data_IF_914958057605
#
_entry.id   IF_914958057605
#
_cell.length_a   1.000
_cell.length_b   1.000
_cell.length_c   1.000
_cell.angle_alpha   90.00
_cell.angle_beta   90.00
_cell.angle_gamma   90.00
#
_symmetry.space_group_name_H-M   'P 1'
#
loop_
_entity.id
_entity.type
_entity.pdbx_description
1 polymer ?
#
# COMPACT_ATOMS: atom_id res chain seq x y z
N UNK A 1 19.86 4.10 -11.31
CA UNK A 1 20.53 3.09 -11.44
C UNK A 1 21.61 4.24 -12.85
N UNK A 2 22.48 3.68 -13.03
CA UNK A 2 23.47 4.14 -14.24
C UNK A 2 22.91 3.34 -15.25
N UNK A 3 22.59 3.44 -16.63
CA UNK A 3 22.48 3.02 -17.89
C UNK A 3 23.19 1.99 -17.87
N UNK A 4 24.35 1.62 -17.47
CA UNK A 4 24.89 0.07 -17.80
C UNK A 4 24.38 -0.23 -16.91
N UNK A 5 24.55 -0.22 -15.53
CA UNK A 5 23.89 -0.79 -14.54
C UNK A 5 22.27 -1.38 -14.60
N UNK A 6 21.85 -0.45 -15.43
CA UNK A 6 20.45 -0.66 -15.96
C UNK A 6 20.57 -2.04 -16.89
N UNK A 7 21.12 -1.81 -17.53
CA UNK A 7 21.70 -2.61 -19.32
C UNK A 7 21.52 -4.28 -18.28
N UNK A 8 22.59 -4.53 -17.40
CA UNK A 8 23.37 -5.60 -16.39
C UNK A 8 22.50 -5.70 -15.31
N UNK A 9 21.09 -5.67 -15.35
CA UNK A 9 20.22 -6.13 -13.92
C UNK A 9 20.00 -7.38 -13.81
N UNK A 10 19.45 -8.15 -12.60
CA UNK A 10 18.68 -9.06 -12.22
C UNK A 10 17.35 -9.08 -12.17
N UNK A 11 17.07 -10.16 -11.39
CA UNK A 11 15.69 -10.12 -10.45
C UNK A 11 15.72 -10.37 -9.30
N UNK A 12 15.81 -9.47 -8.02
CA UNK A 12 15.29 -10.02 -6.89
C UNK A 12 14.52 -10.00 -6.33
N UNK A 13 14.06 -11.08 -5.50
CA UNK A 13 12.74 -11.35 -5.07
C UNK A 13 12.18 -12.01 -6.46
N UNK A 14 10.64 -11.33 -6.01
CA UNK A 14 9.57 -11.29 -6.96
C UNK A 14 9.61 -10.98 -8.36
N UNK A 15 9.89 -9.66 -8.29
CA UNK A 15 10.07 -8.61 -9.47
C UNK A 15 10.96 -7.47 -9.52
N UNK A 16 11.96 -7.40 -8.48
CA UNK A 16 12.15 -6.42 -8.16
C UNK A 16 14.02 -6.25 -8.98
N UNK A 17 14.01 -5.72 -10.10
CA UNK A 17 14.86 -5.30 -10.66
C UNK A 17 16.16 -4.27 -10.50
N UNK A 18 17.58 -5.15 -10.24
CA UNK A 18 18.38 -4.42 -8.77
C UNK A 18 19.89 -5.31 -10.25
N UNK A 19 20.89 -4.27 -9.92
CA UNK A 19 22.12 -4.50 -10.80
C UNK A 19 22.74 -5.69 -9.60
N UNK A 20 23.54 -6.37 -10.16
CA UNK A 20 24.28 -7.49 -9.75
C UNK A 20 25.38 -7.43 -8.98
N UNK A 21 25.08 -7.46 -7.70
CA UNK A 21 26.61 -7.07 -6.75
C UNK A 21 27.00 -5.90 -6.48
N UNK A 22 25.67 -4.64 -6.66
CA UNK A 22 26.21 -3.60 -6.38
C UNK A 22 24.78 -2.98 -5.83
N UNK A 23 23.64 -3.45 -4.98
CA UNK A 23 22.71 -2.89 -4.29
C UNK A 23 22.89 -3.54 -2.42
N UNK A 24 22.46 -2.51 -1.90
CA UNK A 24 22.52 -2.66 -0.24
C UNK A 24 20.69 -2.41 0.18
N UNK A 25 19.85 -2.80 -0.71
CA UNK A 25 18.60 -2.31 -0.33
C UNK A 25 17.79 -3.57 0.35
N UNK A 26 16.91 -3.18 0.18
CA UNK A 26 15.86 -4.14 1.15
C UNK A 26 14.66 -4.42 0.57
N UNK A 27 14.74 -4.86 0.06
CA UNK A 27 12.88 -5.34 -1.03
C UNK A 27 12.07 -5.69 -0.52
N UNK A 28 10.40 -5.30 -0.86
CA UNK A 28 9.63 -6.36 0.27
C UNK A 28 9.63 -5.54 1.45
N UNK A 29 10.38 -4.86 1.77
CA UNK A 29 10.42 -4.21 3.35
C UNK A 29 8.78 -4.14 3.92
N UNK A 30 8.07 -4.08 3.18
CA UNK A 30 6.43 -3.61 3.70
C UNK A 30 5.45 -3.77 2.52
N UNK A 31 4.22 -4.33 3.00
CA UNK A 31 3.27 -4.39 1.93
C UNK A 31 1.87 -3.70 2.00
N UNK A 32 1.81 -2.04 1.51
CA UNK A 32 0.83 -1.62 1.47
C UNK A 32 -0.25 -2.08 0.83
N UNK A 33 -1.60 -1.99 1.75
CA UNK A 33 -2.54 -2.94 1.28
C UNK A 33 -3.75 -2.02 1.03
N UNK A 34 -3.47 -2.10 -0.34
CA UNK A 34 -4.69 -0.69 -0.98
C UNK A 34 -6.51 -1.05 -0.74
N UNK A 35 -6.65 -2.32 -0.82
CA UNK A 35 -7.80 -2.73 -0.48
C UNK A 35 -8.36 -2.60 0.62
N UNK A 36 -7.41 -2.81 1.31
CA UNK A 36 -7.86 -2.39 2.98
C UNK A 36 -7.71 -0.72 3.33
N UNK A 37 -6.90 0.01 2.97
CA UNK A 37 -7.16 1.39 3.11
C UNK A 37 -8.79 1.96 2.42
N UNK A 38 -8.83 1.48 0.83
CA UNK A 38 -10.04 1.66 0.71
C UNK A 38 -11.66 1.09 1.39
N UNK A 39 -11.39 0.18 2.32
CA UNK A 39 -12.45 -0.95 3.25
C UNK A 39 -12.48 0.31 4.30
N UNK A 40 -11.31 0.85 4.89
CA UNK A 40 -11.43 2.02 6.00
C UNK A 40 -11.70 3.29 5.63
N UNK A 41 -12.01 3.74 4.59
CA UNK A 41 -12.53 4.66 3.68
C UNK A 41 -13.88 4.30 3.91
N UNK A 42 -14.14 3.71 3.26
CA UNK A 42 -15.64 3.21 3.52
C UNK A 42 -16.12 3.56 5.28
N UNK A 43 -15.28 3.06 6.30
CA UNK A 43 -15.76 3.06 7.56
C UNK A 43 -15.15 3.96 8.33
N UNK A 44 -14.85 5.12 8.07
CA UNK A 44 -14.57 6.14 8.96
C UNK A 44 -13.18 6.03 9.35
N UNK A 45 -12.55 5.02 8.98
CA UNK A 45 -11.14 4.85 9.50
C UNK A 45 -11.17 3.86 11.08
N UNK A 46 -12.54 3.10 10.78
CA UNK A 46 -12.50 1.96 11.58
C UNK A 46 -12.31 0.40 10.65
N UNK A 47 -11.71 -0.34 11.47
CA UNK A 47 -11.44 -1.71 11.18
C UNK A 47 -12.86 -2.35 11.32
N UNK A 48 -13.69 -2.91 10.03
CA UNK A 48 -14.84 -3.85 10.72
C UNK A 48 -14.60 -4.95 11.07
N UNK A 49 -13.77 -5.54 11.48
CA UNK A 49 -13.44 -6.88 11.52
C UNK A 49 -13.06 -7.02 13.35
N UNK A 50 -12.09 -5.90 13.77
CA UNK A 50 -12.00 -6.11 15.15
C UNK A 50 -12.56 -4.80 15.64
N UNK A 51 -13.16 -3.49 14.97
CA UNK A 51 -14.38 -2.47 15.86
C UNK A 51 -13.13 -1.43 16.16
N UNK A 52 -11.39 -2.04 15.57
CA UNK A 52 -10.45 -0.28 16.16
C UNK A 52 -10.66 0.53 15.21
N UNK A 53 -10.26 1.93 16.17
CA UNK A 53 -10.48 3.16 14.75
C UNK A 53 -8.82 3.06 14.77
N UNK A 54 -8.39 2.72 13.66
CA UNK A 54 -6.85 2.65 13.02
C UNK A 54 -6.30 4.17 12.59
N UNK A 55 -7.27 4.62 12.51
CA UNK A 55 -7.08 6.23 11.58
C UNK A 55 -7.98 7.17 12.01
N UNK A 56 -7.79 8.83 11.72
CA UNK A 56 -8.55 10.11 11.72
C UNK A 56 -9.72 9.21 10.75
N UNK A 57 -11.29 9.56 11.06
CA UNK A 57 -11.93 8.93 10.18
C UNK A 57 -12.24 10.46 9.17
N UNK A 58 -12.56 10.37 7.94
CA UNK A 58 -13.14 11.09 7.18
C UNK A 58 -14.37 11.69 6.82
N UNK A 59 -15.29 11.07 8.03
CA UNK A 59 -16.92 11.88 7.88
C UNK A 59 -17.65 10.82 7.63
N UNK A 60 -19.06 10.99 7.86
CA UNK A 60 -19.94 9.93 7.43
C UNK A 60 -19.72 10.33 5.60
N UNK A 61 -20.46 8.33 5.33
CA UNK A 61 -20.38 8.19 3.66
C UNK A 61 -21.83 9.33 2.70
N UNK A 62 -22.27 10.04 3.54
CA UNK A 62 -23.32 11.12 3.20
C UNK A 62 -22.57 12.57 2.83
N UNK A 63 -21.73 12.47 3.36
CA UNK A 63 -20.99 13.89 3.02
C UNK A 63 -19.94 13.55 1.49
N UNK A 64 -19.90 12.77 1.52
CA UNK A 64 -19.34 12.77 -0.01
C UNK A 64 -20.41 12.71 -1.33
N UNK A 65 -20.19 13.64 -1.27
CA UNK A 65 -21.72 14.59 -2.73
C UNK A 65 -21.37 14.01 -4.07
N UNK A 66 -19.67 14.17 -4.03
CA UNK A 66 -19.01 14.08 -5.35
C UNK A 66 -17.72 13.05 -5.51
N UNK A 67 -17.62 11.83 -6.69
CA UNK A 67 -16.90 10.81 -6.56
C UNK A 67 -15.18 11.49 -6.08
N UNK A 68 -14.81 13.08 -6.54
CA UNK A 68 -13.55 13.31 -6.18
C UNK A 68 -13.70 13.88 -4.76
N UNK A 69 -14.66 13.75 -4.05
CA UNK A 69 -15.23 14.06 -2.23
C UNK A 69 -14.37 12.39 -1.99
N UNK A 70 -14.92 11.60 -2.51
CA UNK A 70 -14.05 9.97 -2.29
C UNK A 70 -13.15 9.93 -2.08
N UNK A 71 -12.49 10.19 -3.62
CA UNK A 71 -11.35 10.14 -4.11
C UNK A 71 -10.22 10.91 -3.06
N UNK A 72 -10.34 12.17 -2.63
CA UNK A 72 -9.16 12.98 -1.53
C UNK A 72 -9.82 12.55 -0.25
N UNK A 73 -10.75 11.49 0.22
CA UNK A 73 -10.71 10.77 1.68
C UNK A 73 -10.19 9.76 1.30
N UNK A 74 -10.21 9.16 0.27
CA UNK A 74 -9.28 7.67 0.09
C UNK A 74 -7.88 8.02 0.00
N UNK A 75 -7.41 9.01 -0.52
CA UNK A 75 -6.13 9.87 -0.73
C UNK A 75 -5.54 10.60 0.85
N UNK A 76 -6.73 10.89 1.16
CA UNK A 76 -5.48 11.61 2.67
C UNK A 76 -5.70 9.67 3.59
N UNK A 77 -6.72 9.04 3.68
CA UNK A 77 -6.65 7.66 4.38
C UNK A 77 -5.40 6.95 3.52
N UNK A 78 -4.85 7.09 2.77
CA UNK A 78 -3.66 6.11 1.89
C UNK A 78 -2.32 6.95 2.33
N UNK A 79 -2.50 8.33 2.12
CA UNK A 79 -1.36 9.40 2.70
C UNK A 79 -0.77 8.82 4.46
N UNK A 80 -1.57 8.54 5.04
CA UNK A 80 -1.68 8.36 6.43
C UNK A 80 -0.73 7.03 6.86
N UNK A 81 -1.65 6.03 6.02
CA UNK A 81 -0.93 4.44 6.38
C UNK A 81 1.10 4.15 5.34
N UNK A 82 1.21 4.84 4.06
CA UNK A 82 2.31 5.58 3.23
C UNK A 82 3.16 6.25 4.38
N UNK A 83 2.52 7.24 5.19
CA UNK A 83 3.87 8.10 6.09
C UNK A 83 4.28 7.38 6.79
N UNK A 84 2.97 6.49 7.79
CA UNK A 84 3.31 5.46 9.25
C UNK A 84 4.22 4.26 8.40
N UNK A 85 4.08 3.65 7.22
CA UNK A 85 5.14 2.96 6.51
C UNK A 85 6.51 3.11 6.13
N UNK A 86 6.65 4.29 6.18
CA UNK A 86 7.97 4.95 6.17
C UNK A 86 8.70 5.24 6.83
N UNK A 87 7.60 5.57 7.91
CA UNK A 87 8.56 5.87 9.36
C UNK A 87 8.92 4.30 10.08
N UNK A 88 8.43 3.55 9.56
CA UNK A 88 8.47 1.76 9.96
C UNK A 88 9.35 1.31 9.43
N UNK A 89 9.28 1.45 8.13
CA UNK A 89 10.54 0.88 7.32
C UNK A 89 12.53 1.69 7.76
N UNK A 90 12.30 3.25 8.00
CA UNK A 90 13.00 3.47 8.29
C UNK A 90 13.93 3.13 9.80
N UNK A 91 13.14 2.92 10.30
CA UNK A 91 13.10 2.54 12.17
C UNK A 91 14.05 0.97 11.59
N UNK A 92 13.55 0.29 11.05
CA UNK A 92 13.55 -1.22 10.76
C UNK A 92 15.00 -0.94 10.20
N UNK A 93 15.70 0.15 9.37
CA UNK A 93 16.73 0.04 8.61
C UNK A 93 18.03 0.10 9.43
N UNK A 94 17.49 1.67 10.16
CA UNK A 94 18.21 2.00 11.26
C UNK A 94 18.94 0.97 12.35
N UNK A 95 17.41 -0.22 12.66
CA UNK A 95 18.11 -1.26 13.78
C UNK A 95 18.74 -2.39 13.01
N UNK A 96 18.65 -2.24 12.08
CA UNK A 96 19.78 -3.57 11.15
C UNK A 96 21.25 -2.77 10.80
N UNK A 97 21.17 -1.23 10.64
CA UNK A 97 22.84 -0.80 10.72
C UNK A 97 23.28 -0.91 11.40
N UNK A 98 22.70 -0.68 12.94
CA UNK A 98 23.45 -0.88 14.52
C UNK A 98 23.49 -2.45 15.00
N UNK A 99 22.53 -3.02 14.64
CA UNK A 99 22.46 -3.88 15.19
C UNK A 99 22.90 -5.41 14.69
N UNK A 100 22.66 -5.43 13.39
CA UNK A 100 23.07 -6.42 12.64
C UNK A 100 23.67 -6.41 11.44
N UNK A 101 25.11 -6.18 11.37
CA UNK A 101 25.69 -5.71 10.84
C UNK A 101 26.30 -7.07 10.45
N UNK A 102 26.60 -6.71 8.58
CA UNK A 102 26.89 -7.89 7.50
C UNK A 102 27.95 -8.35 7.04
N UNK A 103 29.36 -7.84 7.61
CA UNK A 103 30.65 -8.22 7.10
C UNK A 103 30.90 -9.02 5.61
N UNK A 104 30.23 -10.29 5.86
CA UNK A 104 30.37 -11.27 4.58
C UNK A 104 29.84 -10.44 3.56
N UNK A 105 28.44 -10.44 3.50
CA UNK A 105 27.75 -9.90 2.36
C UNK A 105 28.48 -8.48 2.05
N UNK A 106 28.61 -7.21 3.10
CA UNK A 106 29.22 -5.92 3.11
C UNK A 106 30.69 -5.95 1.70
N UNK A 107 31.41 -7.62 2.27
CA UNK A 107 32.72 -8.26 1.39
C UNK A 107 32.58 -7.97 -0.40
N UNK A 108 31.15 -8.87 -0.44
CA UNK A 108 31.20 -9.07 -2.05
C UNK A 108 30.22 -8.01 -2.70
N UNK A 109 29.81 -7.24 -2.00
CA UNK A 109 29.16 -6.03 -2.61
C UNK A 109 29.94 -4.38 -2.87
N UNK A 110 29.59 -3.87 -4.41
CA UNK A 110 30.38 -3.32 -4.73
C UNK A 110 30.77 -1.93 -3.62
N UNK A 111 31.49 -1.29 -3.66
CA UNK A 111 31.68 -0.22 -2.92
C UNK A 111 32.07 -0.20 -1.99
N UNK A 112 31.52 -1.43 -0.72
CA UNK A 112 31.64 -1.31 0.42
C UNK A 112 33.01 -1.45 0.76
N UNK A 113 33.86 -2.12 0.40
CA UNK A 113 35.39 -2.21 1.03
C UNK A 113 36.09 -0.81 0.43
N UNK A 114 35.92 -0.38 -0.46
CA UNK A 114 36.36 1.03 -1.37
C UNK A 114 35.81 1.98 -0.40
N UNK A 115 34.44 1.73 -0.03
CA UNK A 115 34.14 3.14 1.54
C UNK A 115 34.85 2.74 2.74
N UNK A 116 34.75 1.67 3.24
CA UNK A 116 35.43 1.00 4.61
C UNK A 116 33.55 1.46 5.19
N UNK A 117 32.81 0.61 4.68
CA UNK A 117 31.33 0.78 5.47
C UNK A 117 30.23 -0.37 5.22
N UNK A 118 29.74 -0.92 5.96
CA UNK A 118 28.67 -2.06 5.87
C UNK A 118 27.49 -1.78 5.08
N UNK A 119 27.07 -2.33 4.21
CA UNK A 119 26.14 -2.62 3.34
C UNK A 119 25.15 -1.60 3.53
N UNK A 120 24.45 -1.75 4.56
CA UNK A 120 23.69 -0.88 5.30
C UNK A 120 23.96 0.71 5.87
N UNK A 121 25.32 0.85 6.13
CA UNK A 121 25.74 2.20 6.48
C UNK A 121 26.23 3.03 5.15
N UNK A 122 25.37 2.63 4.05
CA UNK A 122 25.59 3.24 2.88
C UNK A 122 26.95 2.86 2.20
N UNK A 123 27.61 1.34 2.61
CA UNK A 123 28.69 0.88 1.73
C UNK A 123 28.03 0.68 0.16
N UNK A 124 27.34 0.14 0.41
CA UNK A 124 27.27 -0.36 -1.53
C UNK A 124 26.61 1.09 -2.31
N UNK A 125 27.31 0.76 -3.53
CA UNK A 125 27.08 1.97 -4.45
C UNK A 125 25.34 2.32 -5.01
N UNK A 126 24.83 1.34 -4.68
CA UNK A 126 22.95 1.90 -4.18
C UNK A 126 22.36 1.08 -3.33
N UNK A 127 21.68 1.97 -2.69
CA UNK A 127 21.05 1.53 -1.09
C UNK A 127 19.66 2.43 -1.00
N UNK A 128 18.52 1.55 -0.66
CA UNK A 128 17.39 2.09 -1.08
C UNK A 128 16.27 0.95 -0.56
N UNK A 129 15.35 1.29 0.09
CA UNK A 129 14.47 0.51 0.70
C UNK A 129 13.05 0.63 -0.04
N UNK A 130 12.47 -0.44 -0.14
CA UNK A 130 11.28 -0.80 -0.99
C UNK A 130 9.99 -1.60 -0.82
N UNK A 131 9.00 -0.80 -0.43
CA UNK A 131 7.73 -1.03 -0.43
C UNK A 131 7.29 -1.98 -1.47
N UNK A 132 6.62 -3.15 -1.14
CA UNK A 132 5.50 -3.51 -2.37
C UNK A 132 4.47 -3.08 -1.88
N UNK A 133 3.73 -2.55 -3.43
CA UNK A 133 1.82 -2.69 -2.85
C UNK A 133 1.11 -3.30 -3.11
N UNK A 134 0.07 -3.93 -2.89
CA UNK A 134 -0.89 -5.10 -2.41
C UNK A 134 -2.19 -4.65 -2.95
N UNK A 135 -2.97 -5.53 -3.76
CA UNK A 135 -4.46 -4.80 -4.28
C UNK A 135 -4.57 -3.90 -4.97
N UNK A 136 -3.63 -3.50 -5.63
CA UNK A 136 -3.42 -1.87 -6.00
C UNK A 136 -4.71 -1.90 -7.45
N UNK A 137 -4.48 -3.84 -8.02
CA UNK A 137 -5.37 -3.66 -9.56
C UNK A 137 -6.90 -4.31 -8.75
N UNK A 138 -6.87 -4.82 -7.60
CA UNK A 138 -8.58 -4.70 -7.19
C UNK A 138 -9.04 -3.45 -6.21
N UNK A 139 -7.97 -2.96 -5.80
CA UNK A 139 -8.38 -1.39 -5.52
C UNK A 139 -9.02 -0.51 -6.51
N UNK A 140 -8.33 -0.42 -7.53
CA UNK A 140 -8.78 0.15 -8.74
C UNK A 140 -10.07 0.03 -9.47
N UNK A 141 -10.72 -1.20 -10.10
CA UNK A 141 -11.55 -1.89 -10.06
C UNK A 141 -13.17 -1.73 -9.36
N UNK A 142 -12.48 -1.90 -7.89
CA UNK A 142 -13.51 -1.45 -6.92
C UNK A 142 -14.01 0.10 -6.87
N UNK A 143 -12.79 1.02 -6.97
CA UNK A 143 -12.79 2.53 -7.58
C UNK A 143 -13.94 2.66 -8.55
N UNK A 144 -13.06 2.03 -9.82
CA UNK A 144 -13.72 2.54 -11.28
C UNK A 144 -15.90 1.93 -10.47
N UNK A 145 -15.66 0.72 -10.12
CA UNK A 145 -17.10 0.34 -9.54
C UNK A 145 -17.77 0.94 -9.29
N UNK A 146 -17.57 1.50 -7.64
CA UNK A 146 -17.97 2.46 -7.28
C UNK A 146 -18.12 3.96 -8.13
N UNK A 147 -17.32 4.33 -8.54
CA UNK A 147 -17.39 5.73 -9.53
C UNK A 147 -18.71 5.35 -10.51
N UNK A 148 -18.67 4.30 -11.19
CA UNK A 148 -19.84 4.09 -12.41
C UNK A 148 -21.31 3.88 -11.77
N UNK A 149 -21.11 3.23 -10.72
CA UNK A 149 -22.54 2.76 -9.57
C UNK A 149 -23.29 3.91 -9.39
N UNK A 150 -22.27 4.66 -8.25
CA UNK A 150 -22.81 5.11 -7.12
C UNK A 150 -23.16 6.66 -8.05
N UNK A 151 -21.84 7.18 -8.17
CA UNK A 151 -21.76 8.73 -8.70
C UNK A 151 -21.95 9.06 -10.47
N UNK A 152 -21.48 7.96 -11.05
CA UNK A 152 -22.38 8.57 -12.46
C UNK A 152 -23.49 8.14 -13.03
N UNK A 153 -24.26 7.21 -13.07
CA UNK A 153 -25.18 6.52 -13.02
C UNK A 153 -26.22 6.20 -11.37
N UNK A 154 -25.75 6.36 -10.46
CA UNK A 154 -26.63 7.03 -9.30
C UNK A 154 -28.00 5.95 -8.93
N UNK A 155 -27.43 4.48 -9.37
CA UNK A 155 -27.59 2.94 -9.10
C UNK A 155 -28.23 2.65 -7.62
N UNK A 156 -27.35 2.70 -6.33
CA UNK A 156 -27.34 2.52 -5.72
C UNK A 156 -26.80 3.61 -4.36
N UNK A 157 -26.66 4.57 -3.06
CA UNK A 157 -25.58 4.80 -2.64
C UNK A 157 -24.69 4.56 -1.86
N UNK A 158 -23.43 5.40 -1.73
CA UNK A 158 -22.43 4.98 -0.68
C UNK A 158 -23.13 4.23 0.52
N UNK A 159 -24.41 4.56 1.13
CA UNK A 159 -24.76 3.62 2.29
C UNK A 159 -25.41 2.69 2.02
N UNK A 160 -25.51 1.69 1.21
CA UNK A 160 -26.59 0.94 0.54
C UNK A 160 -25.40 -0.43 0.07
N UNK A 161 -24.56 0.66 -0.62
CA UNK A 161 -23.23 -0.40 -1.32
C UNK A 161 -22.46 -0.64 0.37
N UNK A 162 -22.13 0.44 1.03
CA UNK A 162 -21.47 -0.12 2.62
C UNK A 162 -22.41 -1.45 3.67
N UNK A 163 -23.93 -0.83 3.14
CA UNK A 163 -24.92 -2.20 3.93
C UNK A 163 -24.62 -3.57 3.44
N UNK A 164 -24.80 -3.81 2.15
CA UNK A 164 -24.71 -4.85 0.94
C UNK A 164 -22.62 -5.57 1.87
N UNK A 165 -21.86 -4.65 1.41
CA UNK A 165 -20.75 -5.25 1.59
C UNK A 165 -21.01 -5.84 3.36
N UNK A 166 -21.25 -4.67 3.99
CA UNK A 166 -20.82 -5.55 5.83
C UNK A 166 -22.16 -6.92 5.86
N UNK A 167 -22.87 -6.88 4.89
CA UNK A 167 -24.00 -8.09 5.20
C UNK A 167 -23.35 -9.63 4.32
N UNK A 168 -22.23 -8.89 3.50
CA UNK A 168 -21.74 -10.10 2.47
C UNK A 168 -23.22 -10.44 1.15
N UNK A 169 -23.13 -9.12 1.12
CA UNK A 169 -24.37 -9.58 0.09
C UNK A 169 -25.65 -10.18 0.19
N UNK A 170 -25.93 -10.79 1.57
CA UNK A 170 -26.92 -11.97 1.94
C UNK A 170 -28.41 -11.34 2.07
N UNK A 171 -27.74 -9.47 2.45
CA UNK A 171 -29.19 -9.04 3.10
C UNK A 171 -30.41 -9.07 2.26
N UNK A 172 -31.56 -9.46 1.88
CA UNK A 172 -32.59 -9.68 0.49
C UNK A 172 -33.78 -9.13 1.39
N UNK A 173 -33.32 -7.67 2.76
CA UNK A 173 -34.81 -7.19 2.76
C UNK A 173 -35.10 -5.79 2.25
N UNK A 174 -33.38 -5.52 1.98
CA UNK A 174 -33.17 -4.12 1.43
C UNK A 174 -33.92 -3.83 0.11
N UNK A 175 -33.54 -2.92 -0.14
CA UNK A 175 -34.57 -2.13 -1.92
C UNK A 175 -33.45 -1.43 -2.00
N UNK A 176 -32.30 -1.49 -3.31
CA UNK A 176 -32.04 -2.83 -3.92
C UNK A 176 -31.50 -4.04 -2.58
N UNK A 177 -32.04 -4.77 -3.32
CA UNK A 177 -31.09 -6.34 -2.33
C UNK A 177 -29.72 -6.63 -2.53
N UNK A 178 -29.11 -7.03 -1.84
CA UNK A 178 -28.04 -7.53 -1.86
C UNK A 178 -27.40 -8.18 -2.66
N UNK A 179 -28.30 -8.89 -3.49
CA UNK A 179 -28.16 -9.88 -4.55
C UNK A 179 -28.11 -9.12 -5.72
N UNK A 180 -28.92 -7.98 -6.15
CA UNK A 180 -29.30 -7.75 -7.13
C UNK A 180 -28.03 -5.89 -6.48
N UNK A 181 -27.28 -5.64 -5.56
CA UNK A 181 -26.10 -4.90 -5.98
C UNK A 181 -25.13 -5.95 -6.61
N UNK A 182 -24.83 -7.21 -5.96
CA UNK A 182 -23.54 -8.28 -6.16
C UNK A 182 -23.58 -8.15 -8.16
N UNK A 183 -24.94 -7.87 -8.71
CA UNK A 183 -24.62 -8.71 -9.90
C UNK A 183 -24.56 -7.15 -10.88
#
# INVERSE_FOLDING_TARGET
YSYEDACDYGITGCVEPSPQGKIGGRFGASFPNHTKVLELTLNDGKDPRTGLQLCKGNGNLTDFKTFDDFVEAFKKQLNFYLKHHIIADNIIDLSWEELIPNPFLSSVIEDCIARGKEIKQGGAKYDYTGGQSVGIISCANAIATLKKVVFDEGLITLEQLKHALDTNFEDNTTNPTGEEIRR
#
